data_IF_944921191536
#
_entry.id   IF_944921191536
#
_cell.length_a   1.000
_cell.length_b   1.000
_cell.length_c   1.000
_cell.angle_alpha   90.00
_cell.angle_beta   90.00
_cell.angle_gamma   90.00
#
_symmetry.space_group_name_H-M   'P 1'
#
loop_
_entity.id
_entity.type
_entity.pdbx_description
1 polymer ?
#
# COMPACT_ATOMS: atom_id res chain seq x y z
N UNK A 1 -3.84 8.88 23.47
CA UNK A 1 -3.69 8.41 22.05
C UNK A 1 -2.86 6.95 22.13
N UNK A 2 -3.02 6.22 21.46
CA UNK A 2 -1.75 5.12 21.17
C UNK A 2 -0.62 5.31 20.63
N UNK A 3 0.27 5.33 21.53
CA UNK A 3 1.89 5.59 20.81
C UNK A 3 2.01 4.69 19.38
N UNK A 4 3.10 4.85 19.06
CA UNK A 4 3.34 4.76 17.55
C UNK A 4 3.34 3.10 17.06
N UNK A 5 4.22 2.81 18.65
CA UNK A 5 4.50 1.18 18.48
C UNK A 5 2.99 0.84 19.05
N UNK A 6 2.13 0.61 19.86
CA UNK A 6 0.87 0.16 19.41
C UNK A 6 -0.08 0.43 18.17
N UNK A 7 0.23 1.37 17.54
CA UNK A 7 -0.24 1.50 16.27
C UNK A 7 0.59 0.79 15.29
N UNK A 8 1.66 0.85 15.40
CA UNK A 8 2.48 -0.16 14.27
C UNK A 8 2.61 -1.91 14.98
N UNK A 9 2.00 -2.11 15.83
CA UNK A 9 1.27 -3.14 16.62
C UNK A 9 0.44 -4.16 15.97
N UNK A 10 -0.71 -2.64 15.47
CA UNK A 10 -1.89 -2.97 15.18
C UNK A 10 -1.51 -3.49 13.55
N UNK A 11 -0.93 -3.46 12.72
CA UNK A 11 -0.72 -3.66 11.52
C UNK A 11 0.21 -5.18 11.86
N UNK A 12 1.27 -5.42 12.69
CA UNK A 12 1.89 -6.94 13.09
C UNK A 12 0.89 -7.81 13.41
N UNK A 13 -0.22 -7.59 14.34
CA UNK A 13 -1.23 -8.30 14.68
C UNK A 13 -2.28 -8.71 13.79
N UNK A 14 -3.19 -7.69 12.71
CA UNK A 14 -3.28 -8.05 11.48
C UNK A 14 -2.63 -8.82 10.26
N UNK A 15 -1.44 -8.43 10.26
CA UNK A 15 -0.57 -9.50 9.26
C UNK A 15 -0.57 -11.39 9.93
N UNK A 16 0.15 -11.35 11.25
CA UNK A 16 0.13 -12.63 11.80
C UNK A 16 -1.05 -13.29 11.64
N UNK A 17 -2.31 -12.90 11.86
CA UNK A 17 -3.85 -13.63 12.13
C UNK A 17 -4.41 -13.97 11.25
N UNK A 18 -4.38 -12.82 10.04
CA UNK A 18 -4.58 -13.31 8.59
C UNK A 18 -3.78 -14.27 8.10
N UNK A 19 -2.77 -14.12 7.92
CA UNK A 19 -1.84 -15.34 7.62
C UNK A 19 -2.18 -16.46 8.34
N UNK A 20 -1.95 -16.50 9.55
CA UNK A 20 -2.79 -17.87 10.19
C UNK A 20 -3.75 -18.18 9.96
N UNK A 21 -4.88 -17.70 9.84
CA UNK A 21 -6.38 -17.93 9.51
C UNK A 21 -6.28 -18.63 8.26
N UNK A 22 -5.69 -18.41 7.31
CA UNK A 22 -5.38 -18.74 5.83
C UNK A 22 -4.91 -19.83 5.88
N UNK A 23 -3.86 -20.13 6.46
CA UNK A 23 -2.94 -21.33 6.67
C UNK A 23 -2.15 -21.36 5.68
N UNK A 24 -1.79 -19.70 5.35
CA UNK A 24 -1.14 -19.46 3.93
C UNK A 24 -0.52 -18.00 4.21
N UNK A 25 0.90 -17.68 3.42
CA UNK A 25 1.29 -16.51 3.46
C UNK A 25 2.86 -16.33 4.36
N UNK A 26 2.91 -15.17 4.46
CA UNK A 26 4.27 -14.92 4.70
C UNK A 26 4.46 -13.26 5.93
N UNK A 27 4.47 -13.73 7.24
CA UNK A 27 3.90 -12.71 8.08
C UNK A 27 5.21 -12.17 8.28
N UNK A 28 6.79 -12.23 8.23
CA UNK A 28 7.94 -11.97 8.85
C UNK A 28 8.08 -10.52 7.73
N UNK A 29 7.80 -10.19 6.73
CA UNK A 29 7.92 -8.80 6.07
C UNK A 29 7.37 -8.01 6.56
N UNK A 30 6.13 -8.13 7.27
CA UNK A 30 4.95 -7.37 7.50
C UNK A 30 5.27 -6.66 8.62
N UNK A 31 5.85 -7.81 9.59
CA UNK A 31 6.00 -7.86 10.94
C UNK A 31 7.15 -7.00 10.65
N UNK A 32 8.07 -7.21 10.34
CA UNK A 32 9.43 -6.07 10.40
C UNK A 32 9.49 -5.18 9.85
N UNK A 33 8.29 -4.43 8.78
CA UNK A 33 8.48 -3.15 8.65
C UNK A 33 7.30 -2.45 9.06
N UNK A 34 6.75 -2.97 9.66
CA UNK A 34 5.74 -2.48 10.27
C UNK A 34 5.84 -0.84 11.08
N UNK A 35 6.73 -0.58 11.33
CA UNK A 35 7.55 0.54 12.57
C UNK A 35 7.64 1.72 11.12
N UNK A 36 8.23 1.20 9.94
CA UNK A 36 8.54 1.81 9.06
C UNK A 36 7.02 2.45 8.29
N UNK A 37 6.49 1.45 8.16
CA UNK A 37 5.39 1.34 7.45
C UNK A 37 3.96 2.57 8.32
N UNK A 38 4.29 2.38 9.31
CA UNK A 38 3.52 3.39 10.46
C UNK A 38 3.83 5.17 10.26
N UNK A 39 4.97 5.18 10.17
CA UNK A 39 5.64 6.50 10.48
C UNK A 39 5.11 7.35 8.57
N UNK A 40 5.35 6.10 7.77
CA UNK A 40 5.63 7.00 6.36
C UNK A 40 4.00 7.03 5.87
N UNK A 41 3.03 5.84 6.37
CA UNK A 41 1.41 6.29 6.35
C UNK A 41 0.58 7.41 6.70
N UNK A 42 1.57 7.56 8.08
CA UNK A 42 0.76 8.39 8.66
C UNK A 42 0.96 9.86 8.51
N UNK A 43 2.33 9.86 8.36
CA UNK A 43 2.78 11.29 8.79
C UNK A 43 3.38 11.64 7.39
N UNK A 44 3.92 10.87 6.22
CA UNK A 44 4.11 11.86 5.07
C UNK A 44 3.12 11.38 3.73
N UNK A 45 2.60 10.26 3.38
CA UNK A 45 2.19 9.43 2.57
C UNK A 45 0.90 10.26 2.28
N UNK A 46 1.12 11.33 1.25
CA UNK A 46 -0.12 12.14 1.21
C UNK A 46 -1.56 11.56 -0.16
N UNK A 47 -2.58 11.08 0.62
CA UNK A 47 -3.31 9.79 0.18
C UNK A 47 -4.95 10.35 0.82
N UNK A 48 -6.03 10.06 -0.01
CA UNK A 48 -7.22 10.21 0.23
C UNK A 48 -8.15 8.49 0.23
N UNK A 49 -8.07 7.59 0.92
CA UNK A 49 -8.66 6.82 1.22
C UNK A 49 -10.34 6.29 0.56
N UNK A 50 -10.84 7.88 0.46
CA UNK A 50 -12.17 7.96 0.03
C UNK A 50 -12.16 8.33 -1.71
N UNK A 51 -10.56 8.35 -1.87
CA UNK A 51 -10.53 8.53 -3.47
C UNK A 51 -9.35 7.99 -3.89
N UNK A 52 -9.36 6.80 -4.17
CA UNK A 52 -8.27 6.11 -4.40
C UNK A 52 -7.54 6.54 -6.06
N UNK A 53 -8.32 7.11 -6.78
CA UNK A 53 -8.30 7.66 -8.14
C UNK A 53 -8.20 9.31 -7.79
N UNK A 54 -7.58 9.58 -7.03
CA UNK A 54 -7.26 11.05 -7.13
C UNK A 54 -5.79 11.16 -7.92
N UNK A 55 -5.54 12.30 -8.44
CA UNK A 55 -4.74 12.09 -9.60
C UNK A 55 -3.49 12.32 -8.84
N UNK A 56 -3.23 13.66 -8.33
CA UNK A 56 -2.11 13.92 -7.17
C UNK A 56 -1.73 13.52 -5.93
N UNK A 57 -2.68 12.09 -5.71
CA UNK A 57 -1.86 11.34 -4.78
C UNK A 57 -0.47 10.90 -4.60
N UNK A 58 0.36 10.85 -3.71
CA UNK A 58 1.05 9.85 -3.21
C UNK A 58 1.45 8.44 -3.81
N UNK A 59 2.16 7.67 -4.72
CA UNK A 59 2.42 6.45 -5.07
C UNK A 59 3.31 5.82 -4.36
N UNK A 60 2.10 4.69 -3.83
CA UNK A 60 3.43 3.26 -2.52
C UNK A 60 3.18 1.94 -3.60
N UNK A 61 4.30 1.59 -3.71
CA UNK A 61 4.12 0.22 -4.42
C UNK A 61 5.18 -0.79 -3.06
N UNK A 62 3.92 -1.45 -2.63
CA UNK A 62 4.92 -3.02 -1.96
C UNK A 62 5.46 -3.88 -3.17
N UNK A 63 6.73 -3.76 -3.24
CA UNK A 63 7.67 -4.46 -4.65
C UNK A 63 8.45 -5.93 -4.14
N UNK A 64 8.35 -5.90 -2.98
CA UNK A 64 8.16 -7.31 -1.69
C UNK A 64 6.76 -7.83 -1.85
N UNK A 65 6.74 -8.05 -2.62
CA UNK A 65 4.76 -8.11 -2.73
C UNK A 65 4.38 -9.42 -1.76
N UNK A 66 5.30 -10.04 -1.84
CA UNK A 66 4.71 -11.71 -0.96
C UNK A 66 4.44 -11.22 0.53
N UNK A 67 5.10 -10.21 0.76
CA UNK A 67 4.38 -9.61 2.53
C UNK A 67 2.99 -8.87 2.12
N UNK A 68 2.02 -9.50 1.31
CA UNK A 68 0.98 -8.10 1.06
C UNK A 68 -0.01 -7.89 2.11
N UNK A 69 0.04 -8.71 2.94
CA UNK A 69 -0.78 -8.52 4.51
C UNK A 69 -0.35 -7.27 4.67
N UNK A 70 0.92 -6.55 5.12
CA UNK A 70 1.16 -5.23 5.11
C UNK A 70 0.43 -4.93 4.30
N UNK A 71 0.43 -4.42 3.05
CA UNK A 71 -0.57 -3.16 2.61
C UNK A 71 -1.78 -3.77 2.68
N UNK A 72 -2.65 -4.86 3.05
CA UNK A 72 -3.82 -4.72 3.14
C UNK A 72 -4.03 -3.98 4.84
N UNK A 73 -3.15 -4.55 6.07
CA UNK A 73 -3.80 -3.67 7.18
C UNK A 73 -3.33 -2.44 6.92
N UNK A 74 -2.25 -1.51 5.68
CA UNK A 74 -2.21 -0.35 6.01
C UNK A 74 -3.71 0.26 4.99
N UNK A 75 -3.90 -0.14 4.37
CA UNK A 75 -5.46 0.07 3.62
C UNK A 75 -6.29 -0.08 3.95
N UNK A 76 -6.41 -1.20 4.81
CA UNK A 76 -7.80 -1.42 5.87
C UNK A 76 -7.73 -0.39 7.21
N UNK A 77 -6.69 -0.11 7.71
CA UNK A 77 -6.32 1.07 8.76
C UNK A 77 -6.74 1.90 8.81
N UNK A 78 -6.06 2.23 7.44
CA UNK A 78 -6.33 3.98 7.15
C UNK A 78 -7.63 4.30 6.43
N UNK A 79 -8.45 3.53 6.30
CA UNK A 79 -10.17 3.69 5.72
C UNK A 79 -10.40 3.43 4.47
N UNK A 80 -9.76 2.42 3.28
CA UNK A 80 -9.90 2.69 2.39
C UNK A 80 -11.16 1.21 2.25
N UNK A 81 -11.64 1.22 0.76
CA UNK A 81 -12.90 -0.04 1.26
C UNK A 81 -12.17 -1.75 0.92
N UNK A 82 -11.58 -1.72 1.94
CA UNK A 82 -11.35 -3.05 2.32
C UNK A 82 -11.38 -3.20 4.01
N UNK A 83 -12.70 -4.05 4.04
CA UNK A 83 -13.14 -3.96 5.55
C UNK A 83 -12.86 -5.14 5.78
N UNK A 84 -12.78 -5.39 7.54
CA UNK A 84 -12.50 -6.47 8.01
C UNK A 84 -12.38 -7.81 7.51
N UNK A 85 -13.61 -8.05 7.01
CA UNK A 85 -13.67 -9.37 5.83
C UNK A 85 -13.43 -9.97 4.97
N UNK A 86 -12.66 -8.78 4.15
CA UNK A 86 -11.93 -8.95 3.19
C UNK A 86 -10.73 -9.82 4.09
N UNK A 87 -9.70 -8.72 5.06
CA UNK A 87 -8.53 -9.50 5.77
C UNK A 87 -8.97 -11.34 5.79
N UNK A 88 -9.64 -11.16 6.85
CA UNK A 88 -10.36 -12.77 7.34
C UNK A 88 -10.38 -13.34 6.15
N UNK A 89 -10.99 -13.14 4.96
CA UNK A 89 -10.53 -13.69 3.71
C UNK A 89 -9.50 -13.93 3.01
N UNK A 90 -8.33 -13.42 3.33
CA UNK A 90 -7.03 -13.52 2.79
C UNK A 90 -6.37 -14.59 2.19
N UNK A 91 -6.54 -14.66 0.78
CA UNK A 91 -6.15 -15.79 0.06
C UNK A 91 -7.16 -16.75 -0.50
N UNK A 92 -8.23 -16.32 0.08
CA UNK A 92 -9.74 -17.02 0.06
C UNK A 92 -10.10 -16.49 -2.07
N UNK A 93 -10.47 -17.77 -2.34
CA UNK A 93 -11.47 -17.27 -3.73
C UNK A 93 -12.41 -15.97 -4.19
N UNK A 94 -11.93 -14.95 -4.86
CA UNK A 94 -12.04 -13.72 -4.90
C UNK A 94 -12.44 -12.93 -4.23
N UNK A 95 -12.01 -13.13 -2.97
CA UNK A 95 -10.98 -12.03 -2.09
C UNK A 95 -10.34 -10.65 -2.84
N UNK A 96 -10.81 -9.70 -1.75
CA UNK A 96 -9.93 -8.83 -2.20
C UNK A 96 -8.45 -8.43 -2.12
N UNK A 97 -8.22 -9.73 -1.33
CA UNK A 97 -7.02 -9.98 -0.61
C UNK A 97 -5.88 -11.44 -1.34
N UNK A 98 -5.96 -11.00 -2.34
CA UNK A 98 -5.59 -12.00 -3.19
C UNK A 98 -3.85 -12.29 -2.30
N UNK A 99 -3.24 -13.55 -2.73
CA UNK A 99 -1.92 -14.00 -2.62
C UNK A 99 -0.46 -12.89 -2.52
N UNK A 100 -0.81 -12.00 -3.39
CA UNK A 100 0.04 -11.21 -3.69
C UNK A 100 -0.78 -9.59 -3.94
N UNK A 101 -0.90 -8.58 -3.95
CA UNK A 101 -1.02 -7.25 -4.31
C UNK A 101 -1.73 -7.46 -5.82
N UNK A 102 -2.73 -7.24 -6.24
CA UNK A 102 -2.98 -6.99 -7.48
C UNK A 102 -4.09 -5.84 -7.99
N UNK A 103 -3.36 -5.13 -8.51
CA UNK A 103 -4.61 -3.77 -9.23
C UNK A 103 -5.30 -4.29 -9.92
N UNK A 104 -6.69 -3.28 -9.01
CA UNK A 104 -8.18 -3.69 -9.72
C UNK A 104 -8.89 -4.57 -8.96
N UNK A 105 -8.03 -5.52 -8.52
CA UNK A 105 -8.76 -6.14 -6.80
C UNK A 105 -9.49 -5.63 -5.66
N UNK A 106 -7.90 -4.70 -5.50
CA UNK A 106 -7.93 -4.45 -3.94
C UNK A 106 -7.73 -2.43 -4.33
N UNK A 107 -8.71 -2.16 -3.34
CA UNK A 107 -8.86 -0.34 -3.67
C UNK A 107 -7.35 -0.20 -3.52
N UNK A 108 -6.71 0.89 -3.94
CA UNK A 108 -5.46 1.45 -3.09
C UNK A 108 -4.21 0.48 -3.72
N UNK A 109 -4.16 -0.20 -4.33
CA UNK A 109 -3.48 -0.80 -4.64
C UNK A 109 -2.87 -0.65 -5.95
N UNK A 110 -1.40 0.14 -6.28
CA UNK A 110 -1.14 0.43 -7.60
C UNK A 110 -0.83 -0.36 -8.45
N UNK A 111 0.03 -1.21 -7.93
CA UNK A 111 0.37 -2.17 -9.08
C UNK A 111 0.43 -3.89 -8.76
N UNK A 112 -0.06 -4.58 -9.75
CA UNK A 112 0.56 -5.89 -9.42
C UNK A 112 1.82 -6.96 -9.01
N UNK A 113 2.25 -7.14 -7.89
CA UNK A 113 3.58 -7.58 -7.69
C UNK A 113 3.53 -8.64 -7.04
N UNK A 114 4.97 -9.55 -6.70
CA UNK A 114 4.86 -10.77 -6.57
C UNK A 114 5.94 -11.46 -6.95
N UNK A 115 6.69 -11.20 -8.60
CA UNK A 115 7.62 -11.51 -9.30
C UNK A 115 8.62 -10.09 -8.53
N UNK A 116 9.60 -10.92 -7.76
CA UNK A 116 10.36 -9.87 -7.16
C UNK A 116 11.31 -9.08 -8.20
N UNK A 117 11.62 -7.82 -7.97
CA UNK A 117 12.49 -6.83 -8.94
C UNK A 117 11.23 -5.66 -9.81
N UNK A 118 9.81 -6.72 -10.19
CA UNK A 118 8.93 -5.70 -10.96
C UNK A 118 8.49 -4.82 -10.51
N UNK A 119 8.24 -4.99 -8.90
CA UNK A 119 7.64 -3.23 -8.37
C UNK A 119 8.01 -2.45 -8.19
N UNK A 120 9.66 -2.48 -8.00
CA UNK A 120 10.75 -1.44 -8.23
C UNK A 120 10.54 -0.55 -9.45
N UNK A 121 10.66 -1.58 -10.59
CA UNK A 121 10.41 -1.09 -11.85
C UNK A 121 9.45 0.13 -12.17
N UNK A 122 8.07 -0.95 -11.75
CA UNK A 122 7.05 0.08 -11.77
C UNK A 122 7.09 1.32 -11.16
N UNK A 123 7.61 1.41 -9.82
CA UNK A 123 7.69 2.97 -9.31
C UNK A 123 8.74 3.69 -9.58
N UNK A 124 9.58 3.44 -10.45
CA UNK A 124 10.78 4.00 -11.20
C UNK A 124 9.60 4.50 -12.60
N UNK A 125 8.85 3.71 -13.44
CA UNK A 125 8.03 4.51 -13.74
C UNK A 125 6.50 5.21 -13.50
N UNK A 126 6.45 5.22 -12.65
CA UNK A 126 5.57 6.08 -11.86
C UNK A 126 6.29 7.49 -11.29
N UNK A 127 7.26 7.39 -10.76
CA UNK A 127 8.04 8.49 -11.21
C UNK A 127 8.68 9.50 -12.12
N UNK A 128 8.87 8.34 -12.92
CA UNK A 128 8.94 9.28 -14.41
C UNK A 128 7.92 10.03 -14.98
N UNK A 129 6.98 9.27 -14.81
CA UNK A 129 5.51 9.87 -15.41
C UNK A 129 5.20 11.35 -14.74
N UNK A 130 5.04 10.90 -13.08
CA UNK A 130 5.11 12.49 -12.32
C UNK A 130 5.95 13.00 -12.94
N UNK A 131 7.10 12.86 -13.02
CA UNK A 131 8.15 14.48 -13.73
C UNK A 131 8.08 15.31 -14.72
N UNK A 132 7.29 14.05 -15.83
CA UNK A 132 7.08 14.15 -17.33
C UNK A 132 5.81 14.84 -17.19
N UNK A 133 4.86 14.88 -16.41
CA UNK A 133 3.61 15.61 -15.62
C UNK A 133 3.73 16.78 -15.64
N UNK A 134 4.31 17.10 -14.60
CA UNK A 134 4.87 18.20 -13.86
C UNK A 134 5.22 19.04 -14.93
N UNK A 135 6.34 19.03 -15.89
CA UNK A 135 7.28 19.32 -16.31
C UNK A 135 6.35 20.19 -18.05
N UNK A 136 5.13 19.32 -18.12
CA UNK A 136 4.65 19.53 -19.17
C UNK A 136 3.45 20.48 -18.84
N UNK A 137 2.73 20.22 -17.59
CA UNK A 137 1.23 21.19 -17.10
C UNK A 137 2.02 22.05 -15.77
N UNK A 138 2.50 21.68 -14.62
CA UNK A 138 2.58 23.41 -14.11
C UNK A 138 3.02 24.55 -14.75
N UNK A 139 3.08 25.17 -14.01
CA UNK A 139 2.93 26.67 -14.62
C UNK A 139 3.39 27.56 -13.17
N UNK A 140 3.87 28.97 -13.50
CA UNK A 140 4.56 29.40 -12.24
C UNK A 140 3.18 30.43 -11.94
N UNK A 141 3.26 29.51 -10.15
CA UNK A 141 2.40 29.82 -9.21
C UNK A 141 1.32 28.72 -9.12
N UNK A 142 1.52 27.64 -10.21
CA UNK A 142 0.35 26.58 -10.20
C UNK A 142 0.77 25.13 -10.46
N UNK A 143 1.64 24.59 -9.04
CA UNK A 143 2.43 23.37 -9.25
C UNK A 143 1.12 22.28 -9.01
N UNK A 144 0.56 21.99 -10.16
CA UNK A 144 -0.78 20.94 -9.99
C UNK A 144 -0.29 19.28 -10.16
N UNK A 145 1.16 19.20 -10.13
CA UNK A 145 1.44 17.77 -9.96
C UNK A 145 2.74 18.12 -9.24
N UNK A 146 2.67 17.72 -8.56
CA UNK A 146 3.70 17.63 -7.05
C UNK A 146 3.32 16.23 -6.03
N UNK A 147 3.64 14.91 -6.41
CA UNK A 147 3.57 13.90 -5.99
C UNK A 147 4.76 13.07 -5.94
N UNK A 148 4.89 12.03 -4.42
CA UNK A 148 6.14 11.38 -4.49
C UNK A 148 5.27 9.83 -5.00
N UNK A 149 6.27 8.94 -5.20
CA UNK A 149 6.33 7.56 -5.74
C UNK A 149 7.50 6.60 -5.18
N UNK A 150 6.94 5.83 -4.06
CA UNK A 150 7.63 5.06 -3.07
C UNK A 150 7.51 3.54 -3.18
N UNK A 151 8.66 2.68 -3.59
CA UNK A 151 8.66 1.75 -3.22
C UNK A 151 9.07 1.07 -1.96
N UNK A 152 8.60 -0.16 -1.56
CA UNK A 152 8.94 -0.74 0.01
C UNK A 152 9.14 -2.73 -0.69
#
# INVERSE_FOLDING_TARGET
MSSRKELANAIRALSMDAVQKAKSGHPGAPMGMADIAEVLWRDFLNHNPTNPSWADRDRFVLSNGHGSMLIYSLLHLTGYDLPMSELQNFRQLHSKTPGHPEVGYTAGVETTTGPLGQGIANAVGMAIAEKTLAAQFNRPGHDIVDLWATAA
#
